data_IF_982705012928
#
_entry.id   IF_982705012928
#
_cell.length_a   1.000
_cell.length_b   1.000
_cell.length_c   1.000
_cell.angle_alpha   90.00
_cell.angle_beta   90.00
_cell.angle_gamma   90.00
#
_symmetry.space_group_name_H-M   'P 1'
#
loop_
_entity.id
_entity.type
_entity.pdbx_description
1 polymer ?
#
# COMPACT_ATOMS: atom_id res chain seq x y z
N UNK A 1 18.40 -9.84 3.88
CA UNK A 1 18.98 -9.03 2.63
C UNK A 1 17.87 -7.63 2.65
N UNK A 2 18.44 -6.78 2.82
CA UNK A 2 17.89 -5.53 2.87
C UNK A 2 17.21 -5.25 1.58
N UNK A 3 15.73 -5.11 1.49
CA UNK A 3 15.40 -4.18 0.02
C UNK A 3 15.28 -2.94 -0.28
N UNK A 4 16.14 -2.95 -1.07
CA UNK A 4 16.75 -1.79 -1.80
C UNK A 4 16.14 -1.44 -3.68
N UNK A 5 15.50 0.07 -2.63
CA UNK A 5 14.75 1.00 -4.08
C UNK A 5 15.36 2.18 -4.30
N UNK A 6 15.74 2.50 -5.68
CA UNK A 6 16.29 3.47 -6.35
C UNK A 6 15.88 4.16 -6.92
N UNK A 7 15.43 5.59 -6.52
CA UNK A 7 14.61 6.22 -6.65
C UNK A 7 15.35 7.78 -7.40
N UNK A 8 15.24 7.86 -8.93
CA UNK A 8 16.03 8.93 -9.90
C UNK A 8 15.26 9.82 -10.59
N UNK A 9 15.51 11.07 -10.67
CA UNK A 9 14.51 12.34 -11.35
C UNK A 9 15.31 12.77 -12.26
N UNK A 10 15.04 12.97 -13.83
CA UNK A 10 15.79 13.71 -15.10
C UNK A 10 15.55 14.37 -15.89
N UNK A 11 14.52 15.69 -14.99
CA UNK A 11 14.33 16.75 -15.97
C UNK A 11 12.78 17.29 -16.04
N UNK A 12 11.63 16.43 -15.58
CA UNK A 12 10.54 16.56 -15.95
C UNK A 12 9.65 16.86 -14.15
N UNK A 13 8.65 17.72 -13.92
CA UNK A 13 8.83 18.58 -12.82
C UNK A 13 8.93 17.99 -11.75
N UNK A 14 8.43 16.77 -11.42
CA UNK A 14 8.09 15.75 -10.28
C UNK A 14 8.40 13.99 -10.73
N UNK A 15 8.09 13.96 -12.60
CA UNK A 15 8.29 12.30 -12.33
C UNK A 15 9.49 11.41 -11.77
N UNK A 16 9.19 10.70 -11.63
CA UNK A 16 10.52 9.76 -10.36
C UNK A 16 10.37 8.10 -11.55
N UNK A 17 11.89 7.72 -11.46
CA UNK A 17 12.10 6.69 -12.34
C UNK A 17 12.54 6.29 -10.65
N UNK A 18 11.63 4.73 -10.75
CA UNK A 18 12.00 4.08 -9.46
C UNK A 18 12.29 2.34 -9.96
N UNK A 19 13.38 1.86 -8.87
CA UNK A 19 13.65 0.82 -9.54
C UNK A 19 14.03 -0.09 -8.38
N UNK A 20 13.55 -1.67 -8.04
CA UNK A 20 13.98 -2.34 -7.35
C UNK A 20 15.55 -3.76 -7.84
N UNK A 21 16.24 -3.05 -8.63
CA UNK A 21 16.55 -3.63 -9.37
C UNK A 21 16.47 -5.12 -10.11
N UNK A 22 15.40 -5.11 -10.68
CA UNK A 22 14.84 -6.45 -11.02
C UNK A 22 13.71 -5.49 -11.79
N UNK A 23 12.71 -4.82 -11.42
CA UNK A 23 11.25 -4.15 -12.43
C UNK A 23 11.58 -2.71 -11.72
N UNK A 24 10.93 -1.89 -12.73
CA UNK A 24 10.82 -0.91 -13.07
C UNK A 24 9.35 -0.03 -12.96
N UNK A 25 9.37 1.07 -12.15
CA UNK A 25 8.07 1.64 -12.40
C UNK A 25 8.07 3.59 -12.14
N UNK A 26 7.24 3.90 -12.18
CA UNK A 26 7.05 5.30 -12.03
C UNK A 26 6.13 5.98 -11.23
N UNK A 27 6.27 6.57 -10.22
CA UNK A 27 6.08 8.10 -9.55
C UNK A 27 5.59 9.34 -9.80
N UNK A 28 4.70 10.11 -9.75
CA UNK A 28 4.73 11.38 -10.86
C UNK A 28 3.34 12.10 -9.30
N UNK A 29 3.39 13.48 -9.50
CA UNK A 29 2.89 14.49 -8.75
C UNK A 29 1.45 14.79 -9.62
N UNK A 30 0.42 14.84 -9.03
CA UNK A 30 -1.31 15.60 -10.00
C UNK A 30 -0.74 16.66 -10.90
N UNK A 31 -1.15 17.07 -11.80
CA UNK A 31 -1.00 18.66 -12.34
C UNK A 31 -1.34 19.72 -11.56
N UNK A 32 -2.36 19.49 -10.51
CA UNK A 32 -2.60 20.38 -9.36
C UNK A 32 -1.32 20.08 -8.37
N UNK A 33 -0.42 19.90 -8.18
CA UNK A 33 0.74 19.85 -7.43
C UNK A 33 1.85 20.10 -8.36
N UNK A 34 1.85 20.28 -9.42
CA UNK A 34 2.93 20.51 -11.25
C UNK A 34 3.42 19.64 -11.28
N UNK A 35 3.14 18.17 -10.88
CA UNK A 35 3.78 17.00 -11.23
C UNK A 35 3.24 16.71 -13.50
N UNK A 36 3.04 15.70 -13.59
CA UNK A 36 3.03 15.47 -15.02
C UNK A 36 1.36 14.39 -15.29
N UNK A 37 0.92 14.01 -13.87
CA UNK A 37 -0.05 13.37 -13.89
C UNK A 37 -0.07 11.83 -14.96
N UNK A 38 1.47 11.48 -14.95
CA UNK A 38 1.70 10.55 -15.75
C UNK A 38 1.68 9.06 -15.54
N UNK A 39 1.68 8.97 -14.01
CA UNK A 39 1.96 7.72 -12.98
C UNK A 39 0.93 8.04 -11.64
N UNK A 40 0.93 7.27 -10.97
CA UNK A 40 0.27 7.46 -9.45
C UNK A 40 1.19 8.09 -8.60
N UNK A 41 0.61 9.23 -7.32
CA UNK A 41 1.56 10.01 -6.80
C UNK A 41 2.14 9.12 -5.64
N UNK A 42 3.17 9.50 -4.82
CA UNK A 42 3.62 8.90 -3.45
C UNK A 42 2.50 8.41 -2.65
N UNK A 43 1.43 8.83 -2.59
CA UNK A 43 0.30 8.84 -1.14
C UNK A 43 -0.42 7.38 -2.59
N UNK A 44 -0.42 7.31 -3.26
CA UNK A 44 -1.34 6.46 -4.37
C UNK A 44 -0.05 5.19 -4.52
N UNK A 45 0.81 5.33 -4.64
CA UNK A 45 1.90 4.13 -4.21
C UNK A 45 1.89 3.21 -3.08
N UNK A 46 1.86 4.51 -1.89
CA UNK A 46 1.68 3.53 -0.39
C UNK A 46 0.54 3.27 0.21
N UNK A 47 -0.60 3.63 -0.64
CA UNK A 47 -1.73 2.62 -0.39
C UNK A 47 -2.11 1.85 -0.95
N UNK A 48 -1.19 1.52 -2.56
CA UNK A 48 -1.15 0.52 -3.57
C UNK A 48 -0.34 -0.36 -3.00
N UNK A 49 0.33 -0.42 -2.00
CA UNK A 49 1.49 -0.97 -1.30
C UNK A 49 0.59 -2.02 0.01
N UNK A 50 0.17 -1.17 0.53
CA UNK A 50 -0.94 -1.75 1.65
C UNK A 50 -2.03 -2.63 0.96
N UNK A 51 -2.68 -2.21 0.34
CA UNK A 51 -4.15 -3.21 -0.72
C UNK A 51 -2.99 -4.26 -1.25
N UNK A 52 -2.32 -4.30 -1.97
CA UNK A 52 -1.61 -5.23 -2.55
C UNK A 52 -1.13 -6.23 -1.44
N UNK A 53 -0.74 -6.16 -0.30
CA UNK A 53 -0.41 -6.95 0.27
C UNK A 53 -1.58 -7.71 1.40
N UNK A 54 -2.68 -6.44 1.71
CA UNK A 54 -4.01 -6.93 2.08
C UNK A 54 -4.49 -8.16 1.20
N UNK A 55 -4.38 -8.00 -0.22
CA UNK A 55 -5.11 -9.34 -0.60
C UNK A 55 -4.19 -10.26 -1.20
N UNK A 56 -2.86 -10.51 -1.13
CA UNK A 56 -2.22 -11.31 -0.94
C UNK A 56 -2.34 -12.34 0.15
N UNK A 57 -2.49 -11.57 1.14
CA UNK A 57 -2.17 -12.26 2.44
C UNK A 57 -3.72 -12.91 2.66
N UNK A 58 -4.86 -12.25 2.17
CA UNK A 58 -6.24 -13.02 2.18
C UNK A 58 -6.29 -14.31 1.21
N UNK A 59 -5.47 -14.18 0.12
CA UNK A 59 -5.75 -15.27 -1.35
C UNK A 59 -4.59 -16.73 -0.51
N UNK A 60 -3.77 -15.75 -0.18
CA UNK A 60 -2.51 -16.94 0.68
C UNK A 60 -3.24 -17.77 1.58
N UNK A 61 -4.11 -16.85 2.65
CA UNK A 61 -4.45 -17.65 3.72
C UNK A 61 -6.04 -18.59 3.49
N UNK A 62 -6.76 -17.93 2.53
CA UNK A 62 -7.85 -18.77 2.44
C UNK A 62 -7.43 -20.20 1.20
N UNK A 63 -6.08 -19.81 0.55
CA UNK A 63 -5.55 -21.30 0.02
C UNK A 63 -4.72 -22.01 0.72
N UNK A 64 -4.45 -21.55 1.87
CA UNK A 64 -3.60 -22.59 2.81
C UNK A 64 -4.84 -23.41 3.90
N UNK A 65 -6.19 -22.78 4.04
CA UNK A 65 -7.30 -23.52 4.42
C UNK A 65 -8.22 -24.09 3.29
N UNK A 66 -7.67 -24.26 2.20
CA UNK A 66 -8.47 -25.07 1.19
C UNK A 66 -10.16 -24.20 0.75
N UNK A 67 -9.87 -22.88 1.45
CA UNK A 67 -11.55 -21.76 0.86
C UNK A 67 -11.65 -21.41 -0.46
N UNK A 68 -12.86 -21.79 -0.82
CA UNK A 68 -12.58 -21.41 -2.40
C UNK A 68 -13.37 -20.02 -2.91
N UNK A 69 -12.22 -18.47 -2.84
CA UNK A 69 -11.86 -17.35 -2.75
C UNK A 69 -11.75 -17.17 -4.35
N UNK A 70 -12.58 -16.48 -5.38
CA UNK A 70 -12.67 -16.23 -6.58
C UNK A 70 -12.07 -14.77 -6.91
N UNK A 71 -12.49 -13.89 -5.80
CA UNK A 71 -11.58 -12.60 -6.39
C UNK A 71 -11.88 -11.41 -4.61
N UNK A 72 -10.77 -11.21 -5.24
CA UNK A 72 -10.63 -10.33 -4.02
C UNK A 72 -10.50 -8.55 -3.91
N UNK A 73 -11.20 -7.47 -3.81
CA UNK A 73 -11.15 -6.27 -3.86
C UNK A 73 -10.54 -5.17 -2.49
N UNK A 74 -9.52 -4.41 -2.64
CA UNK A 74 -9.37 -3.62 -1.55
C UNK A 74 -9.52 -2.15 -2.19
N UNK A 75 -10.24 -1.41 -1.61
CA UNK A 75 -10.27 0.12 -1.00
C UNK A 75 -9.56 0.93 -0.43
N UNK A 76 -8.90 1.76 -0.72
CA UNK A 76 -7.98 2.19 0.34
C UNK A 76 -8.51 3.97 0.14
N UNK A 77 -8.42 4.55 1.07
CA UNK A 77 -8.37 5.73 1.12
C UNK A 77 -7.36 6.40 2.77
N UNK A 78 -6.58 7.81 2.05
CA UNK A 78 -6.05 8.00 3.39
C UNK A 78 -6.33 9.43 3.61
N UNK A 79 -6.53 9.92 5.03
CA UNK A 79 -6.83 11.87 5.06
C UNK A 79 -6.02 11.84 6.17
N UNK A 80 -5.61 13.16 6.14
CA UNK A 80 -4.81 14.00 7.12
C UNK A 80 -5.49 14.42 8.59
N UNK A 81 -5.56 14.39 9.47
CA UNK A 81 -6.59 14.71 10.24
C UNK A 81 -5.36 15.62 11.12
N UNK A 82 -5.64 16.89 10.90
CA UNK A 82 -5.19 18.05 11.50
C UNK A 82 -5.76 18.71 12.12
N UNK A 83 -6.18 18.39 13.39
CA UNK A 83 -7.50 18.73 14.52
C UNK A 83 -6.43 19.29 15.78
N UNK A 84 -6.38 20.62 15.88
CA UNK A 84 -5.61 21.02 16.52
C UNK A 84 -3.99 20.62 17.34
N UNK A 85 -3.99 20.10 18.49
CA UNK A 85 -2.35 19.93 18.86
C UNK A 85 -1.83 18.04 18.36
N UNK A 86 -2.42 17.43 17.49
CA UNK A 86 -1.99 16.55 16.68
C UNK A 86 -2.39 16.21 15.77
N UNK A 87 -1.49 15.96 15.08
CA UNK A 87 -1.30 15.67 13.16
C UNK A 87 -1.56 14.11 13.22
N UNK A 88 -2.43 13.50 12.68
CA UNK A 88 -2.49 12.07 12.79
C UNK A 88 -2.69 12.01 11.01
N UNK A 89 -2.88 10.58 10.88
CA UNK A 89 -3.08 10.12 9.19
C UNK A 89 -4.15 9.02 9.59
N UNK A 90 -5.12 8.81 8.94
CA UNK A 90 -6.09 7.61 9.46
C UNK A 90 -6.33 7.71 7.73
N UNK A 91 -6.12 5.91 7.34
CA UNK A 91 -6.02 5.01 6.36
C UNK A 91 -7.19 4.07 6.83
N UNK A 92 -8.28 4.21 5.85
CA UNK A 92 -9.03 3.49 5.52
C UNK A 92 -9.56 2.68 4.64
N UNK A 93 -9.53 1.11 4.85
CA UNK A 93 -9.89 -0.20 4.12
C UNK A 93 -10.78 -0.84 4.54
N UNK A 94 -11.94 -0.88 2.83
CA UNK A 94 -13.48 -1.68 2.56
C UNK A 94 -12.41 -2.55 1.79
N UNK A 95 -13.10 -3.88 2.06
CA UNK A 95 -13.07 -5.52 1.52
C UNK A 95 -14.07 -5.99 0.96
N UNK A 96 -14.08 -5.86 0.18
CA UNK A 96 -15.07 -7.32 -1.23
C UNK A 96 -14.17 -8.45 -1.72
N UNK A 97 -15.23 -10.02 -0.97
CA UNK A 97 -14.68 -11.25 -0.81
C UNK A 97 -15.69 -11.78 -1.70
N UNK A 98 -15.09 -12.40 -2.68
CA UNK A 98 -16.22 -13.24 -3.48
C UNK A 98 -15.43 -14.70 -3.61
N UNK A 99 -16.66 -15.36 -3.59
CA UNK A 99 -16.32 -17.10 -3.47
C UNK A 99 -17.60 -17.56 -2.68
N UNK A 100 -17.20 -19.12 -2.61
CA UNK A 100 -18.35 -19.65 -1.45
C UNK A 100 -17.90 -20.00 -0.16
N UNK A 101 -18.34 -19.25 0.44
CA UNK A 101 -17.61 -18.84 1.79
C UNK A 101 -18.87 -18.09 2.85
N UNK A 102 -18.62 -18.75 3.81
CA UNK A 102 -19.69 -18.94 5.22
C UNK A 102 -19.44 -17.74 5.90
N UNK A 103 -20.35 -17.34 6.51
CA UNK A 103 -19.98 -15.94 7.61
C UNK A 103 -19.22 -16.20 8.42
N UNK A 104 -18.72 -17.34 8.84
CA UNK A 104 -17.58 -17.52 9.85
C UNK A 104 -15.82 -17.15 9.13
N UNK A 105 -16.10 -17.88 7.79
CA UNK A 105 -14.66 -17.70 6.89
C UNK A 105 -14.72 -16.51 6.76
N UNK A 106 -15.50 -14.84 6.51
CA UNK A 106 -15.75 -14.13 5.50
C UNK A 106 -15.00 -13.24 6.75
N UNK A 107 -15.75 -13.22 8.01
CA UNK A 107 -15.30 -12.93 9.17
C UNK A 107 -14.01 -13.01 9.91
N UNK A 108 -13.34 -13.87 9.55
CA UNK A 108 -12.13 -14.63 9.58
C UNK A 108 -10.99 -14.25 8.55
N UNK A 109 -11.23 -13.64 7.38
CA UNK A 109 -10.79 -13.72 6.39
C UNK A 109 -10.88 -11.92 6.54
N UNK A 110 -12.12 -10.84 7.24
CA UNK A 110 -11.44 -9.93 7.79
C UNK A 110 -10.92 -9.20 8.80
N UNK A 111 -10.58 -10.27 9.34
CA UNK A 111 -9.31 -10.30 10.82
C UNK A 111 -8.35 -10.38 10.65
N UNK A 112 -7.82 -11.60 9.80
CA UNK A 112 -6.71 -11.38 9.18
C UNK A 112 -5.84 -10.83 8.58
N UNK A 113 -6.90 -9.97 7.58
CA UNK A 113 -6.64 -9.22 6.66
C UNK A 113 -5.65 -7.63 7.67
N UNK A 114 -5.60 -7.60 8.64
CA UNK A 114 -4.73 -6.47 9.99
C UNK A 114 -3.45 -7.12 10.00
N UNK A 115 -3.43 -8.73 9.98
CA UNK A 115 -1.92 -9.07 10.15
C UNK A 115 -0.95 -8.94 9.08
N UNK A 116 -1.02 -8.84 7.92
CA UNK A 116 -0.44 -8.36 6.75
C UNK A 116 0.37 -7.48 7.05
N UNK A 117 2.07 -7.66 6.57
CA UNK A 117 3.40 -7.44 7.02
C UNK A 117 3.43 -5.30 6.40
N UNK A 118 2.36 -5.20 5.59
CA UNK A 118 2.56 -3.66 5.49
C UNK A 118 1.51 -3.08 6.36
N UNK A 119 0.89 -3.48 6.98
CA UNK A 119 -0.15 -3.14 8.20
C UNK A 119 0.57 -2.90 9.60
N UNK A 120 1.42 -4.22 9.44
CA UNK A 120 2.02 -4.13 10.86
C UNK A 120 3.16 -2.97 10.82
N UNK A 121 4.16 -2.63 9.58
CA UNK A 121 4.59 -1.55 9.71
C UNK A 121 4.09 -0.22 10.16
N UNK A 122 2.89 -0.16 9.19
CA UNK A 122 2.44 1.44 9.58
C UNK A 122 1.74 1.39 10.79
N UNK A 123 1.20 0.29 11.62
CA UNK A 123 0.70 0.60 13.02
C UNK A 123 1.56 0.33 13.84
N UNK A 124 3.27 0.30 13.06
CA UNK A 124 4.28 -0.05 13.91
C UNK A 124 5.40 1.30 14.51
N UNK A 125 6.19 0.91 15.14
CA UNK A 125 7.16 2.24 15.23
C UNK A 125 8.10 2.24 14.03
N UNK A 126 7.80 3.16 13.16
CA UNK A 126 9.14 3.14 12.40
C UNK A 126 9.98 4.91 12.38
N UNK A 127 10.95 3.79 12.26
CA UNK A 127 12.36 5.36 12.56
C UNK A 127 13.13 5.59 10.90
N UNK A 128 13.29 6.44 10.56
CA UNK A 128 13.49 6.90 8.94
C UNK A 128 14.81 7.33 9.47
N UNK A 129 15.91 7.87 8.54
CA UNK A 129 16.91 7.98 9.14
C UNK A 129 17.86 8.15 7.61
N UNK A 130 18.27 9.70 7.79
CA UNK A 130 18.32 9.80 5.91
C UNK A 130 20.37 9.79 6.30
N UNK A 131 20.74 9.33 5.02
CA UNK A 131 22.01 9.45 4.89
C UNK A 131 22.53 9.44 3.59
N UNK A 132 23.64 10.27 3.87
CA UNK A 132 24.37 11.52 2.41
C UNK A 132 25.25 10.15 1.96
N UNK A 133 24.87 9.85 0.10
CA UNK A 133 25.56 8.85 -0.39
C UNK A 133 25.80 9.18 -1.41
N UNK A 134 26.23 10.92 -1.93
CA UNK A 134 27.40 11.53 -3.00
C UNK A 134 28.43 11.33 -3.34
#
# INVERSE_FOLDING_TARGET
MPRIITVTTGGADYLCHVSDGEHEWTIDEPLEAGGGNTAHDPYGALLASLGSCSAITLCMYARRKGWNVSGVTVQLSLQRQDTGAEKSTLIRRSLGIRGDLDDTQRARLAQIVAACPVSRILEGSIRIETVDHS
#
